data_IF_811572283642
#
_entry.id   IF_811572283642
#
_cell.length_a   1.000
_cell.length_b   1.000
_cell.length_c   1.000
_cell.angle_alpha   90.00
_cell.angle_beta   90.00
_cell.angle_gamma   90.00
#
_symmetry.space_group_name_H-M   'P 1'
#
loop_
_entity.id
_entity.type
_entity.pdbx_description
1 polymer ?
#
# COMPACT_ATOMS: atom_id res chain seq x y z
N UNK A 1 -18.33 -11.50 0.49
CA UNK A 1 -16.87 -10.86 0.84
C UNK A 1 -17.47 -9.47 1.98
N UNK A 2 -17.05 -8.91 2.94
CA UNK A 2 -17.14 -8.20 3.80
C UNK A 2 -16.37 -6.99 3.54
N UNK A 3 -16.73 -5.54 3.15
CA UNK A 3 -16.10 -4.65 2.58
C UNK A 3 -15.83 -4.20 4.15
N UNK A 4 -15.14 -3.50 4.34
CA UNK A 4 -15.01 -2.66 5.70
C UNK A 4 -14.04 -1.83 5.38
N UNK A 5 -14.04 -0.79 5.78
CA UNK A 5 -13.05 0.80 5.95
C UNK A 5 -12.70 0.78 7.28
N UNK A 6 -13.08 -0.12 8.27
CA UNK A 6 -12.49 0.15 9.64
C UNK A 6 -12.42 -1.92 9.94
N UNK A 7 -10.94 -1.97 10.96
CA UNK A 7 -11.41 -3.46 11.78
C UNK A 7 -11.84 -3.23 13.02
N UNK A 8 -13.66 -3.02 12.90
CA UNK A 8 -14.08 -3.17 14.51
C UNK A 8 -13.77 -4.37 14.68
N UNK A 9 -14.85 -4.74 15.85
CA UNK A 9 -14.11 -6.05 16.67
C UNK A 9 -14.98 -7.07 15.89
N UNK A 10 -16.55 -6.47 15.55
CA UNK A 10 -16.89 -7.17 14.27
C UNK A 10 -16.74 -7.59 13.22
N UNK A 11 -15.84 -7.13 12.53
CA UNK A 11 -15.40 -7.01 11.24
C UNK A 11 -14.12 -8.60 11.95
N UNK A 12 -13.51 -8.19 12.87
CA UNK A 12 -12.27 -9.16 13.60
C UNK A 12 -12.82 -10.06 13.74
N UNK A 13 -13.87 -10.44 14.50
CA UNK A 13 -14.77 -11.61 14.74
C UNK A 13 -14.81 -11.99 13.29
N UNK A 14 -15.80 -11.82 12.12
CA UNK A 14 -16.37 -12.38 10.95
C UNK A 14 -14.80 -12.84 10.49
N UNK A 15 -13.54 -12.30 10.27
CA UNK A 15 -12.62 -12.57 9.51
C UNK A 15 -12.06 -13.77 10.26
N UNK A 16 -12.19 -14.10 11.93
CA UNK A 16 -11.57 -14.97 12.21
C UNK A 16 -12.58 -16.39 12.66
N UNK A 17 -13.66 -15.98 11.93
CA UNK A 17 -14.82 -16.97 12.33
C UNK A 17 -14.84 -17.47 10.61
N UNK A 18 -14.14 -17.02 9.29
CA UNK A 18 -14.14 -17.52 8.24
C UNK A 18 -14.39 -16.32 6.57
N UNK A 19 -14.73 -15.52 7.61
CA UNK A 19 -15.09 -14.12 6.43
C UNK A 19 -13.95 -13.97 5.43
N UNK A 20 -14.50 -13.74 3.88
CA UNK A 20 -13.23 -12.89 3.35
C UNK A 20 -13.62 -11.58 3.33
N UNK A 21 -12.77 -10.73 3.66
CA UNK A 21 -12.61 -9.53 4.35
C UNK A 21 -11.60 -8.48 3.54
N UNK A 22 -12.33 -7.85 2.60
CA UNK A 22 -11.83 -6.34 1.63
C UNK A 22 -12.05 -5.11 3.07
N UNK A 23 -10.12 -5.27 3.19
CA UNK A 23 -10.27 -3.81 4.23
C UNK A 23 -9.57 -2.85 3.25
N UNK A 24 -10.29 -1.82 2.83
CA UNK A 24 -9.76 -0.60 2.60
C UNK A 24 -9.81 0.83 3.34
N UNK A 25 -8.86 0.77 4.27
CA UNK A 25 -8.55 1.76 5.49
C UNK A 25 -8.63 3.08 4.48
N UNK A 26 -8.00 3.27 4.07
CA UNK A 26 -8.05 4.51 3.17
C UNK A 26 -8.84 5.45 2.53
N UNK A 27 -10.04 4.64 3.19
CA UNK A 27 -11.63 5.28 2.99
C UNK A 27 -12.29 5.76 3.84
N UNK A 28 -11.50 4.94 5.39
CA UNK A 28 -12.04 5.34 6.94
C UNK A 28 -11.96 6.91 6.91
N UNK A 29 -12.91 7.43 7.42
CA UNK A 29 -12.71 8.77 8.19
C UNK A 29 -11.51 8.92 9.17
N UNK A 30 -11.46 8.10 9.82
CA UNK A 30 -10.27 7.92 10.57
C UNK A 30 -8.74 7.28 10.43
N UNK A 31 -8.87 7.67 8.78
CA UNK A 31 -7.36 7.05 8.12
C UNK A 31 -6.69 8.45 8.39
N UNK A 32 -5.50 8.83 9.00
CA UNK A 32 -4.11 9.42 9.11
C UNK A 32 -3.49 9.31 8.58
N UNK A 33 -3.25 9.73 7.31
CA UNK A 33 -2.30 9.61 6.40
C UNK A 33 -1.12 10.23 7.19
N UNK A 34 0.14 9.26 6.84
CA UNK A 34 1.43 9.90 7.44
C UNK A 34 2.09 10.90 6.54
N UNK A 35 1.62 12.11 7.45
CA UNK A 35 2.57 13.28 6.23
C UNK A 35 3.92 13.15 5.92
N UNK A 36 3.44 13.11 4.79
CA UNK A 36 5.00 12.40 4.02
C UNK A 36 5.67 13.63 4.10
N UNK A 37 5.73 14.67 4.55
CA UNK A 37 6.92 15.80 5.00
C UNK A 37 8.00 15.02 6.13
N UNK A 38 8.99 15.05 5.61
CA UNK A 38 10.06 14.46 6.30
C UNK A 38 10.21 13.77 8.35
N UNK A 39 8.90 14.03 8.59
CA UNK A 39 8.54 13.39 9.49
C UNK A 39 7.19 12.82 9.29
N UNK A 40 7.57 11.06 9.53
CA UNK A 40 6.00 10.62 9.70
C UNK A 40 5.21 11.13 11.22
N UNK A 41 3.91 11.59 10.76
CA UNK A 41 3.32 12.03 12.39
C UNK A 41 3.52 10.23 12.99
N UNK A 42 4.49 10.97 14.61
CA UNK A 42 4.69 10.10 15.47
C UNK A 42 2.86 9.00 16.02
N UNK A 43 1.73 10.09 16.09
CA UNK A 43 0.45 9.37 15.37
C UNK A 43 -0.24 8.97 14.56
N UNK A 44 0.45 7.97 13.41
CA UNK A 44 -0.08 7.62 12.08
C UNK A 44 -0.05 6.42 12.56
N UNK A 45 -1.37 5.59 12.32
CA UNK A 45 -1.29 3.73 12.57
C UNK A 45 -2.39 3.70 11.05
N UNK A 46 -2.19 3.19 10.25
CA UNK A 46 -1.25 2.07 9.98
C UNK A 46 -0.10 3.06 9.02
N UNK A 47 1.58 2.75 9.14
CA UNK A 47 2.34 3.92 8.79
C UNK A 47 2.20 3.78 7.39
N UNK A 48 2.53 4.95 6.59
CA UNK A 48 2.13 4.71 5.28
C UNK A 48 2.96 5.87 4.41
N UNK A 49 3.16 5.73 3.32
CA UNK A 49 3.71 6.75 2.58
C UNK A 49 3.14 7.22 1.38
N UNK A 50 2.60 8.96 0.82
CA UNK A 50 2.29 9.06 -0.37
C UNK A 50 2.37 8.48 -1.66
N UNK A 51 1.29 7.58 -1.73
CA UNK A 51 1.47 7.02 -3.71
C UNK A 51 1.77 7.67 -4.82
N UNK A 52 1.92 8.78 -4.68
CA UNK A 52 1.86 9.75 -5.96
C UNK A 52 3.34 8.81 -6.79
N UNK A 53 3.02 8.82 -7.83
CA UNK A 53 4.38 8.71 -8.89
C UNK A 53 5.29 9.91 -9.13
N UNK A 54 6.50 9.57 -8.87
CA UNK A 54 7.56 10.79 -9.25
C UNK A 54 7.70 9.53 -10.53
N UNK A 55 7.97 10.64 -11.84
CA UNK A 55 7.61 10.24 -13.29
C UNK A 55 9.53 10.26 -13.50
N UNK A 56 10.49 10.92 -12.88
CA UNK A 56 11.85 10.92 -13.05
C UNK A 56 12.78 10.78 -12.06
N UNK A 57 13.56 10.05 -11.83
CA UNK A 57 14.53 9.06 -10.81
C UNK A 57 15.28 10.19 -10.40
N UNK A 58 16.00 11.04 -11.26
CA UNK A 58 16.82 12.07 -10.94
C UNK A 58 16.58 13.48 -10.73
N UNK A 59 14.93 13.74 -10.70
CA UNK A 59 14.39 14.75 -10.59
C UNK A 59 14.21 14.93 -9.36
N UNK A 60 14.20 13.88 -8.24
CA UNK A 60 13.46 14.02 -7.04
C UNK A 60 14.82 14.98 -6.06
N UNK A 61 15.14 15.22 -6.20
CA UNK A 61 16.28 16.08 -5.13
C UNK A 61 15.84 17.67 -5.26
N UNK A 62 15.70 17.51 -7.09
CA UNK A 62 15.31 19.16 -7.79
C UNK A 62 14.40 19.43 -7.16
N UNK A 63 13.42 18.21 -7.32
CA UNK A 63 11.66 18.51 -6.65
C UNK A 63 11.27 18.94 -5.20
N UNK A 64 12.66 17.77 -4.65
CA UNK A 64 12.54 18.01 -3.50
C UNK A 64 12.53 19.49 -2.83
N UNK A 65 13.71 20.15 -3.07
CA UNK A 65 14.06 21.12 -2.86
C UNK A 65 13.13 22.32 -3.27
N UNK A 66 12.77 22.25 -4.62
CA UNK A 66 11.48 23.24 -4.82
C UNK A 66 10.63 23.37 -4.21
N UNK A 67 10.70 22.37 -3.56
CA UNK A 67 9.05 22.10 -2.93
C UNK A 67 9.57 22.56 -1.47
N UNK A 68 10.48 22.11 -0.60
CA UNK A 68 10.82 22.78 0.59
C UNK A 68 11.34 24.33 0.22
N UNK A 69 12.10 24.75 -0.68
CA UNK A 69 11.88 26.30 -0.89
C UNK A 69 10.33 27.32 -1.38
N UNK A 70 9.29 26.55 -2.02
CA UNK A 70 8.44 27.21 -2.19
C UNK A 70 7.38 26.85 -0.83
N UNK A 71 7.84 26.39 0.44
CA UNK A 71 6.81 25.80 1.21
C UNK A 71 5.84 25.01 1.19
N UNK A 72 5.85 24.04 0.00
CA UNK A 72 4.83 23.31 -0.10
C UNK A 72 5.05 22.27 0.18
N UNK A 73 4.46 21.23 1.50
CA UNK A 73 4.06 19.99 1.64
C UNK A 73 3.87 18.88 0.21
N UNK A 74 4.85 18.77 -0.09
CA UNK A 74 5.02 18.35 -1.37
C UNK A 74 5.58 16.60 -1.01
N UNK A 75 4.77 15.38 -0.80
CA UNK A 75 5.09 14.39 -0.45
C UNK A 75 6.29 13.78 -1.65
N UNK A 76 7.78 13.24 -1.54
CA UNK A 76 7.96 12.74 -2.35
C UNK A 76 7.77 11.57 -2.58
N UNK A 77 7.32 11.25 -4.02
CA UNK A 77 6.45 10.50 -3.98
C UNK A 77 7.25 8.88 -4.52
N UNK A 78 6.56 7.96 -4.91
CA UNK A 78 7.45 6.56 -5.24
C UNK A 78 7.53 6.30 -6.85
N UNK A 79 8.58 5.47 -6.92
CA UNK A 79 8.97 5.21 -8.16
C UNK A 79 8.11 4.40 -9.05
N UNK A 80 7.36 3.32 -8.25
CA UNK A 80 6.41 3.03 -9.69
C UNK A 80 6.07 1.68 -8.75
N UNK A 81 5.23 0.36 -9.25
CA UNK A 81 4.87 -0.75 -8.36
C UNK A 81 5.63 -1.99 -9.18
N UNK A 82 5.96 -3.21 -8.24
CA UNK A 82 5.82 -4.51 -9.00
C UNK A 82 4.91 -5.30 -8.91
N UNK A 83 4.59 -6.22 -10.22
CA UNK A 83 3.39 -7.15 -9.53
C UNK A 83 3.68 -8.70 -10.69
N UNK A 84 3.20 -9.97 -9.95
CA UNK A 84 2.85 -10.82 -10.63
C UNK A 84 1.75 -11.08 -11.94
N UNK A 85 1.98 -10.95 -13.13
CA UNK A 85 0.46 -10.45 -13.94
C UNK A 85 -0.13 -12.23 -13.90
N UNK A 86 0.45 -12.99 -13.82
CA UNK A 86 0.04 -14.10 -13.63
C UNK A 86 -1.47 -14.80 -12.15
N UNK A 87 -0.94 -13.14 -11.47
CA UNK A 87 -2.03 -13.40 -10.05
C UNK A 87 -3.42 -13.52 -10.72
N UNK A 88 -3.93 -13.88 -9.81
CA UNK A 88 -5.49 -14.20 -10.46
C UNK A 88 -6.40 -12.98 -9.93
N UNK A 89 -6.12 -11.83 -8.69
CA UNK A 89 -6.66 -10.75 -8.77
C UNK A 89 -6.62 -10.12 -10.12
N UNK A 90 -5.86 -10.25 -11.47
CA UNK A 90 -5.07 -9.37 -12.22
C UNK A 90 -6.20 -9.55 -13.47
N UNK A 91 -7.14 -10.78 -13.32
CA UNK A 91 -7.97 -11.92 -14.37
C UNK A 91 -9.16 -10.36 -15.19
N UNK A 92 -9.83 -9.53 -14.19
CA UNK A 92 -10.64 -8.10 -14.71
C UNK A 92 -9.78 -7.05 -15.02
N UNK A 93 -8.15 -7.80 -14.67
CA UNK A 93 -7.28 -6.13 -14.86
C UNK A 93 -6.48 -6.72 -15.48
N UNK A 94 -6.33 -6.78 -17.23
CA UNK A 94 -4.43 -7.43 -17.47
C UNK A 94 -3.62 -6.18 -16.92
N UNK A 95 -2.32 -6.91 -16.27
CA UNK A 95 -1.62 -5.98 -16.53
C UNK A 95 -0.37 -6.26 -16.59
N UNK A 96 0.97 -5.40 -16.82
CA UNK A 96 2.64 -6.24 -17.22
C UNK A 96 3.22 -5.88 -15.61
N UNK A 97 3.92 -6.83 -15.43
CA UNK A 97 4.98 -7.01 -14.45
C UNK A 97 5.48 -5.20 -13.79
N UNK A 98 5.28 -4.28 -14.00
CA UNK A 98 5.47 -3.11 -13.65
C UNK A 98 4.67 -1.86 -13.88
N UNK A 99 4.73 -0.45 -13.67
CA UNK A 99 4.22 0.28 -13.85
C UNK A 99 3.81 1.04 -15.22
N UNK A 100 2.21 1.08 -15.58
CA UNK A 100 1.85 1.28 -16.79
C UNK A 100 0.41 2.28 -16.33
N UNK A 101 0.08 3.09 -17.64
CA UNK A 101 -1.13 4.20 -17.65
C UNK A 101 -2.14 3.86 -16.76
N UNK A 102 -2.52 2.69 -16.79
CA UNK A 102 -3.93 2.16 -15.89
C UNK A 102 -3.86 2.32 -14.95
N UNK A 103 -2.71 1.88 -14.23
CA UNK A 103 -2.22 2.42 -12.79
C UNK A 103 -2.40 3.79 -12.28
N UNK A 104 -2.31 4.96 -12.87
CA UNK A 104 -2.32 5.84 -12.34
C UNK A 104 -3.23 6.65 -11.53
N UNK A 105 -4.99 6.11 -12.06
CA UNK A 105 -5.52 6.73 -10.83
C UNK A 105 -6.07 6.25 -9.60
N UNK A 106 -5.40 4.51 -9.37
CA UNK A 106 -5.36 3.65 -8.68
C UNK A 106 -4.10 4.00 -7.63
N UNK A 107 -3.17 4.47 -7.98
CA UNK A 107 -1.70 5.02 -7.56
C UNK A 107 -1.88 6.46 -6.89
N UNK A 108 -2.84 7.58 -7.17
CA UNK A 108 -2.51 8.72 -7.35
C UNK A 108 -3.93 8.73 -5.99
N UNK A 109 -4.58 8.09 -5.53
CA UNK A 109 -5.74 7.59 -4.62
C UNK A 109 -5.25 6.88 -3.65
N UNK A 110 -3.82 6.22 -3.53
CA UNK A 110 -2.88 5.48 -2.96
C UNK A 110 -2.41 6.13 -1.74
N UNK A 111 -2.25 5.31 -0.45
CA UNK A 111 -1.43 5.59 0.70
C UNK A 111 -0.74 4.45 0.92
N UNK A 112 0.53 3.76 -0.03
CA UNK A 112 1.29 2.26 0.25
C UNK A 112 1.43 2.15 2.15
N UNK A 113 1.42 1.18 2.70
CA UNK A 113 1.69 0.88 3.72
C UNK A 113 3.60 0.27 3.70
N UNK A 114 3.74 0.91 4.86
CA UNK A 114 5.20 0.44 4.83
C UNK A 114 5.22 -0.65 5.72
N UNK A 115 5.84 -2.01 5.48
CA UNK A 115 5.97 -3.54 5.64
C UNK A 115 7.46 -3.69 6.08
N UNK A 116 8.15 -2.67 6.43
CA UNK A 116 9.63 -2.99 6.97
C UNK A 116 9.77 -3.91 8.34
N UNK A 117 8.53 -3.66 8.94
CA UNK A 117 8.35 -4.44 10.34
C UNK A 117 7.44 -5.65 9.81
N UNK A 118 7.05 -6.36 8.98
CA UNK A 118 6.89 -7.33 8.39
C UNK A 118 8.20 -8.62 7.69
N UNK A 119 7.72 -9.72 7.81
CA UNK A 119 8.47 -10.79 7.21
C UNK A 119 9.16 -10.55 6.10
N UNK A 120 10.81 -11.12 5.95
CA UNK A 120 11.48 -10.23 4.89
C UNK A 120 11.08 -11.08 3.61
N UNK A 121 10.87 -12.35 3.87
CA UNK A 121 10.02 -12.80 2.43
C UNK A 121 8.65 -12.37 1.87
N UNK A 122 7.63 -11.93 2.94
CA UNK A 122 6.74 -11.27 2.54
C UNK A 122 6.13 -10.90 1.47
N UNK A 123 5.89 -10.91 0.27
CA UNK A 123 5.59 -9.94 -0.96
C UNK A 123 4.01 -9.98 -1.11
N UNK A 124 3.71 -8.72 -0.72
CA UNK A 124 2.43 -8.07 -1.39
C UNK A 124 2.51 -8.70 -2.85
N UNK A 125 1.09 -8.80 -3.08
CA UNK A 125 0.31 -8.63 -4.36
C UNK A 125 0.70 -7.43 -5.74
N UNK A 126 0.44 -6.09 -4.99
CA UNK A 126 1.12 -5.34 -5.55
C UNK A 126 2.13 -4.54 -4.61
N UNK A 127 3.28 -4.62 -5.02
CA UNK A 127 4.61 -3.99 -4.17
C UNK A 127 4.72 -2.54 -4.82
N UNK A 128 4.54 -1.63 -4.12
CA UNK A 128 5.23 -0.12 -4.40
C UNK A 128 6.89 -0.27 -4.35
N UNK A 129 7.55 0.88 -5.01
CA UNK A 129 9.10 0.75 -5.30
C UNK A 129 9.40 2.27 -4.36
N UNK A 130 9.63 2.23 -3.26
CA UNK A 130 9.62 3.51 -2.90
C UNK A 130 10.72 4.00 -3.50
N UNK A 131 10.86 5.63 -2.93
CA UNK A 131 11.82 6.44 -3.45
C UNK A 131 13.39 6.13 -2.76
N UNK A 132 14.34 6.26 -3.14
CA UNK A 132 15.96 6.12 -2.78
C UNK A 132 16.22 6.35 -1.72
N UNK A 133 15.20 7.65 -0.87
CA UNK A 133 15.85 8.48 -0.01
C UNK A 133 15.17 7.78 1.69
N UNK A 134 13.89 6.99 0.95
CA UNK A 134 13.66 6.49 2.54
C UNK A 134 13.55 4.86 1.98
N UNK A 135 13.58 4.16 0.88
CA UNK A 135 13.59 2.67 0.73
C UNK A 135 13.05 1.77 1.52
N UNK A 136 11.75 2.21 1.79
CA UNK A 136 11.03 1.70 2.65
C UNK A 136 10.51 0.09 1.64
N UNK A 137 10.08 -1.22 2.37
CA UNK A 137 9.29 -1.89 1.63
C UNK A 137 7.79 -1.88 1.77
N UNK A 138 7.04 -1.36 0.92
CA UNK A 138 5.56 -0.65 0.73
C UNK A 138 4.83 -1.44 -0.33
N UNK A 139 3.84 -2.10 0.30
CA UNK A 139 2.60 -2.60 -0.61
C UNK A 139 1.33 -1.75 -0.22
N UNK A 140 0.34 -1.66 -2.02
CA UNK A 140 -0.39 -1.38 -1.75
C UNK A 140 -1.23 -2.18 -1.87
N UNK A 141 -1.24 -3.43 -2.23
CA UNK A 141 -2.21 -5.03 -1.84
C UNK A 141 -1.80 -6.02 -1.53
N UNK A 142 -2.09 -6.76 -0.35
CA UNK A 142 -1.75 -7.37 0.53
C UNK A 142 -3.06 -8.38 0.87
N UNK A 143 -2.58 -9.86 1.06
CA UNK A 143 -3.81 -10.87 1.78
C UNK A 143 -2.97 -11.52 2.74
N UNK A 144 -3.68 -11.98 3.46
CA UNK A 144 -3.54 -13.03 4.49
C UNK A 144 -4.43 -13.73 4.78
N UNK A 145 -3.97 -15.12 5.04
CA UNK A 145 -5.12 -15.76 5.65
C UNK A 145 -5.03 -15.28 7.34
N UNK A 146 -6.31 -15.06 8.27
CA UNK A 146 -6.21 -14.65 9.34
C UNK A 146 -7.01 -15.54 10.27
N UNK A 147 -6.81 -16.69 11.06
CA UNK A 147 -7.51 -17.20 11.76
C UNK A 147 -7.98 -18.75 10.56
N UNK A 148 -9.50 -18.72 10.74
CA UNK A 148 -10.67 -19.14 9.57
C UNK A 148 -10.71 -18.58 8.31
N UNK A 149 -10.45 -17.07 8.19
CA UNK A 149 -10.73 -16.07 7.64
C UNK A 149 -9.63 -16.16 6.44
N UNK A 150 -9.85 -15.14 5.75
CA UNK A 150 -8.96 -14.25 4.76
C UNK A 150 -8.99 -12.81 4.34
N UNK A 151 -8.28 -11.95 4.25
CA UNK A 151 -7.98 -10.70 4.16
C UNK A 151 -7.17 -10.32 3.05
N UNK A 152 -8.26 -9.44 2.55
CA UNK A 152 -7.04 -8.75 1.78
C UNK A 152 -7.60 -6.95 2.07
N UNK A 153 -5.90 -6.68 1.97
CA UNK A 153 -5.79 -5.12 2.18
C UNK A 153 -5.38 -4.25 0.95
N UNK A 154 -6.61 -3.21 0.85
CA UNK A 154 -5.78 -2.17 -0.59
C UNK A 154 -5.77 -0.88 0.31
N UNK A 155 -4.78 -0.94 -0.03
CA UNK A 155 -4.27 1.13 0.12
C UNK A 155 -4.84 1.86 -0.82
N UNK A 156 -5.12 1.90 -1.51
CA UNK A 156 -5.83 2.83 -2.62
C UNK A 156 -7.13 3.17 -2.27
N UNK A 157 -7.52 4.34 -2.39
CA UNK A 157 -8.91 4.90 -2.36
C UNK A 157 -10.10 4.63 -3.61
N UNK A 158 -9.89 2.75 -3.38
CA UNK A 158 -10.94 2.70 -4.44
C UNK A 158 -12.17 2.97 -4.92
N UNK A 159 -13.24 4.03 -3.80
CA UNK A 159 -14.34 4.49 -4.36
C UNK A 159 -13.66 5.56 -4.96
N UNK A 160 -12.66 6.56 -4.82
CA UNK A 160 -12.22 7.81 -5.57
C UNK A 160 -11.78 7.08 -6.98
N UNK A 161 -11.03 6.35 -6.85
CA UNK A 161 -10.28 5.40 -8.01
C UNK A 161 -11.45 5.03 -9.04
N UNK A 162 -12.49 4.64 -8.59
CA UNK A 162 -13.29 4.01 -9.32
C UNK A 162 -14.22 5.33 -10.10
N UNK A 163 -13.68 6.48 -10.01
CA UNK A 163 -14.36 7.65 -10.85
C UNK A 163 -14.00 7.79 -12.52
N UNK A 164 -12.47 6.60 -12.46
CA UNK A 164 -12.13 6.53 -13.67
C UNK A 164 -12.72 5.24 -14.20
N UNK A 165 -12.54 4.68 -15.26
CA UNK A 165 -12.87 3.48 -16.10
C UNK A 165 -11.52 2.38 -15.39
N UNK A 166 -10.24 2.74 -15.18
CA UNK A 166 -9.07 1.98 -15.31
C UNK A 166 -9.50 1.46 -13.81
N UNK A 167 -9.54 2.43 -12.90
CA UNK A 167 -10.30 2.21 -11.08
C UNK A 167 -11.37 1.28 -11.08
N UNK A 168 -12.53 1.17 -11.61
CA UNK A 168 -13.71 0.20 -12.04
C UNK A 168 -12.97 -0.71 -12.01
N UNK A 169 -12.57 -1.48 -13.20
CA UNK A 169 -11.87 -2.14 -13.44
C UNK A 169 -11.20 -3.16 -12.66
N UNK A 170 -9.74 -1.99 -12.16
CA UNK A 170 -9.08 -3.03 -10.92
C UNK A 170 -10.18 -3.04 -9.62
N UNK A 171 -11.05 -2.39 -9.25
CA UNK A 171 -12.34 -2.65 -7.99
C UNK A 171 -13.06 -3.82 -8.70
N UNK A 172 -13.36 -4.10 -9.40
CA UNK A 172 -14.29 -5.41 -9.69
C UNK A 172 -13.67 -6.65 -10.21
N UNK A 173 -11.87 -6.43 -10.15
CA UNK A 173 -11.01 -7.38 -10.49
C UNK A 173 -11.17 -7.82 -9.26
N UNK A 174 -10.39 -7.18 -8.17
CA UNK A 174 -10.63 -7.18 -6.66
C UNK A 174 -11.52 -8.10 -6.11
N UNK A 175 -12.64 -7.62 -6.64
CA UNK A 175 -13.55 -8.16 -5.85
C UNK A 175 -14.23 -9.36 -6.37
N UNK A 176 -13.86 -9.73 -8.14
CA UNK A 176 -14.44 -11.45 -8.19
C UNK A 176 -13.32 -12.07 -8.03
N UNK A 177 -12.25 -11.87 -7.92
CA UNK A 177 -11.06 -12.45 -7.27
C UNK A 177 -11.42 -12.64 -5.79
N UNK A 178 -11.61 -11.64 -5.13
CA UNK A 178 -11.90 -12.49 -3.52
C UNK A 178 -13.90 -13.35 -3.82
N UNK A 179 -14.41 -13.15 -4.68
CA UNK A 179 -15.41 -14.49 -4.46
C UNK A 179 -15.15 -16.05 -5.23
N UNK A 180 -14.16 -16.00 -5.65
CA UNK A 180 -13.76 -17.13 -6.51
C UNK A 180 -12.67 -17.88 -5.16
N UNK A 181 -12.42 -19.12 -5.61
CA UNK A 181 -12.15 -20.23 -5.10
C UNK A 181 -10.33 -19.84 -4.70
N UNK A 182 -10.43 -19.03 -5.88
CA UNK A 182 -8.32 -18.86 -6.36
C UNK A 182 -7.99 -17.91 -5.19
N UNK A 183 -8.65 -17.12 -4.35
CA UNK A 183 -8.39 -16.45 -3.16
C UNK A 183 -8.11 -17.30 -2.25
N UNK A 184 -6.86 -17.43 -1.99
CA UNK A 184 -6.47 -18.63 -1.31
C UNK A 184 -4.74 -17.89 -0.84
N UNK A 185 -4.65 -16.99 -0.14
CA UNK A 185 -3.37 -16.04 0.47
C UNK A 185 -2.48 -17.13 1.42
N UNK A 186 -1.63 -17.42 0.38
CA UNK A 186 -0.41 -18.45 1.25
C UNK A 186 0.22 -17.96 2.52
N UNK A 187 0.44 -16.64 2.82
CA UNK A 187 1.11 -16.01 3.92
C UNK A 187 -0.34 -16.23 5.10
N UNK A 188 0.17 -16.18 5.98
CA UNK A 188 -0.96 -16.18 7.41
C UNK A 188 -0.29 -15.27 8.35
N UNK A 189 -1.03 -14.75 9.21
CA UNK A 189 -1.08 -13.91 10.03
C UNK A 189 -2.41 -13.67 11.25
N UNK A 190 -1.70 -13.77 12.03
CA UNK A 190 -2.70 -13.03 13.45
C UNK A 190 -3.39 -12.03 13.85
N UNK A 191 -4.72 -11.79 14.07
CA UNK A 191 -4.96 -10.38 14.16
C UNK A 191 -3.82 -9.30 14.98
N UNK A 192 -3.52 -9.87 16.46
CA UNK A 192 -2.42 -9.33 17.04
C UNK A 192 -1.25 -9.11 16.55
N UNK A 193 -0.68 -10.06 15.85
CA UNK A 193 0.61 -9.45 15.26
C UNK A 193 0.53 -8.28 14.30
N UNK A 194 -0.86 -8.45 13.19
CA UNK A 194 -1.60 -7.81 11.86
C UNK A 194 -1.10 -5.96 12.91
N UNK A 195 -1.87 -5.59 14.08
CA UNK A 195 -1.92 -4.90 14.74
C UNK A 195 -0.89 -4.39 15.54
N UNK A 196 -0.04 -4.99 15.98
CA UNK A 196 1.02 -4.62 16.22
C UNK A 196 2.53 -4.35 15.66
N UNK A 197 1.97 -5.28 14.33
CA UNK A 197 3.06 -4.85 12.83
C UNK A 197 2.54 -3.30 11.78
N UNK A 198 1.35 -2.70 12.48
CA UNK A 198 0.50 -1.62 11.83
C UNK A 198 1.18 -0.42 12.51
N UNK A 199 1.04 -0.79 13.86
CA UNK A 199 1.50 0.65 15.14
C UNK A 199 2.86 0.78 15.18
N UNK A 200 3.78 -0.39 14.50
CA UNK A 200 5.19 -0.38 15.20
C UNK A 200 5.73 0.69 14.51
N UNK A 201 6.70 1.17 14.94
CA UNK A 201 6.87 2.36 13.81
C UNK A 201 8.20 1.38 13.06
N UNK A 202 7.97 2.26 11.70
CA UNK A 202 9.21 1.85 11.07
C UNK A 202 10.85 2.46 10.88
N UNK A 203 11.70 1.42 10.85
CA UNK A 203 13.26 1.64 10.61
C UNK A 203 13.33 3.32 10.01
N UNK A 204 13.36 4.65 10.05
CA UNK A 204 14.02 5.59 10.04
C UNK A 204 15.75 5.39 9.05
N UNK A 205 16.19 5.56 7.80
CA UNK A 205 17.01 5.64 6.91
C UNK A 205 17.64 6.87 7.57
N UNK A 206 18.69 7.18 8.03
CA UNK A 206 19.35 8.75 8.18
C UNK A 206 20.15 8.80 6.99
N UNK A 207 19.93 9.99 6.47
CA UNK A 207 20.41 10.66 5.56
C UNK A 207 22.32 10.72 5.08
N UNK A 208 22.80 10.37 6.67
CA UNK A 208 24.04 10.27 6.93
C UNK A 208 24.89 8.65 6.26
N UNK A 209 23.92 7.66 6.58
CA UNK A 209 23.74 6.60 5.94
C UNK A 209 23.82 6.67 3.97
N UNK A 210 22.60 6.95 3.59
CA UNK A 210 22.71 7.27 2.43
C UNK A 210 23.91 8.21 1.38
N UNK A 211 24.50 9.37 2.19
CA UNK A 211 25.36 10.12 1.56
C UNK A 211 26.83 8.86 1.68
N UNK A 212 27.27 8.09 2.39
CA UNK A 212 27.90 6.86 2.34
C UNK A 212 28.54 6.34 0.53
N UNK A 213 27.05 6.01 0.51
CA UNK A 213 26.67 5.45 -0.89
C UNK A 213 27.21 6.39 -1.63
N UNK A 214 26.75 7.50 -1.87
CA UNK A 214 26.94 8.43 -3.23
C UNK A 214 28.80 8.71 -3.17
N UNK A 215 29.53 8.01 -2.63
CA UNK A 215 31.15 8.30 -3.11
C UNK A 215 31.39 7.23 -4.11
N UNK A 216 31.20 6.45 -4.69
CA UNK A 216 31.36 5.32 -5.72
C UNK A 216 31.11 5.72 -6.84
#
# INVERSE_FOLDING_TARGET
VVIAKDLTSDVVKKLEKGAKVLWLPTTSSHFVAADDTLSQSDNATPYTVGGLFQTDYWNYRMFKTICENNKKKVSPGTLGILTNPEHPIFKGFPTEMHTNWQWFPIIKESHPLVLDNFAKDYRPVVQVIDNIERNHKLGLVMEWKVGAGKLLICMSDLEKAAKYPEGRAFYESVLGYMQSDEFNPAAEITMDELKKKLAEKPRQVSLKELNNISQY
#
